data_IF_523006670839
#
_entry.id   IF_523006670839
#
_cell.length_a   1.000
_cell.length_b   1.000
_cell.length_c   1.000
_cell.angle_alpha   90.00
_cell.angle_beta   90.00
_cell.angle_gamma   90.00
#
_symmetry.space_group_name_H-M   'P 1'
#
loop_
_entity.id
_entity.type
_entity.pdbx_description
1 polymer ?
#
# COMPACT_ATOMS: atom_id res chain seq x y z
N UNK A 1 -15.29 -3.36 -22.99
CA UNK A 1 -13.84 -4.21 -22.81
C UNK A 1 -13.36 -4.49 -21.09
N UNK A 2 -13.17 -5.59 -20.88
CA UNK A 2 -12.15 -5.96 -19.73
C UNK A 2 -10.98 -5.41 -20.09
N UNK A 3 -10.09 -4.82 -19.38
CA UNK A 3 -8.51 -4.60 -19.74
C UNK A 3 -7.72 -5.78 -18.42
N UNK A 4 -6.76 -5.97 -18.69
CA UNK A 4 -5.94 -7.09 -18.22
C UNK A 4 -4.93 -6.56 -17.65
N UNK A 5 -4.29 -6.65 -16.69
CA UNK A 5 -2.96 -6.05 -15.96
C UNK A 5 -2.09 -7.11 -15.70
N UNK A 6 -0.57 -7.38 -15.41
CA UNK A 6 -0.20 -8.02 -14.53
C UNK A 6 0.99 -7.77 -13.69
N UNK A 7 1.28 -8.65 -12.87
CA UNK A 7 1.67 -7.92 -11.61
C UNK A 7 0.81 -6.89 -10.83
N UNK A 8 -0.40 -6.64 -10.43
CA UNK A 8 -0.80 -5.76 -9.68
C UNK A 8 0.04 -5.80 -8.37
N UNK A 9 0.12 -4.21 -8.05
CA UNK A 9 1.23 -4.07 -6.77
C UNK A 9 0.25 -2.82 -6.29
N UNK A 10 0.14 -2.78 -4.73
CA UNK A 10 -0.29 -1.44 -3.82
C UNK A 10 1.08 -0.94 -3.20
N UNK A 11 1.25 0.23 -3.07
CA UNK A 11 1.90 0.54 -1.92
C UNK A 11 1.59 2.01 -0.83
N UNK A 12 1.18 1.34 0.07
CA UNK A 12 0.86 2.35 1.01
C UNK A 12 2.43 3.46 1.47
N UNK A 13 2.51 4.46 1.62
CA UNK A 13 3.34 5.13 2.62
C UNK A 13 2.54 6.33 3.45
N UNK A 14 2.13 5.50 4.72
CA UNK A 14 1.53 6.62 5.70
C UNK A 14 3.00 6.80 6.97
N UNK A 15 2.49 8.43 7.63
CA UNK A 15 3.17 8.99 8.32
C UNK A 15 2.33 9.46 9.57
N UNK A 16 3.12 8.92 10.53
CA UNK A 16 2.60 9.18 11.65
C UNK A 16 2.79 10.31 12.57
N UNK A 17 2.88 11.28 13.86
CA UNK A 17 3.62 11.93 14.23
C UNK A 17 3.95 10.93 15.52
N UNK A 18 4.99 11.14 16.33
CA UNK A 18 5.86 9.97 17.19
C UNK A 18 4.93 10.58 18.18
N UNK A 19 5.12 11.78 18.75
CA UNK A 19 4.33 12.55 19.96
C UNK A 19 3.46 13.80 19.26
N UNK A 20 2.17 14.21 19.64
CA UNK A 20 1.53 15.15 19.83
C UNK A 20 2.34 16.22 19.36
N UNK A 21 2.22 17.41 19.03
CA UNK A 21 2.76 18.79 19.32
C UNK A 21 2.58 19.11 20.45
N UNK A 22 3.35 19.64 21.50
CA UNK A 22 3.58 20.38 22.41
C UNK A 22 2.56 22.21 22.66
N UNK A 23 1.93 22.59 21.55
CA UNK A 23 0.99 23.37 21.37
C UNK A 23 -0.40 23.29 22.02
N UNK A 24 -0.60 21.89 22.25
CA UNK A 24 -2.54 21.92 22.30
C UNK A 24 -2.12 21.46 23.88
N UNK A 25 -2.87 22.13 24.53
CA UNK A 25 -3.02 22.26 25.52
C UNK A 25 -4.13 21.68 26.44
N UNK A 26 -4.67 20.48 25.65
CA UNK A 26 -5.30 19.56 26.21
C UNK A 26 -5.05 18.29 26.29
N UNK A 27 -4.74 17.68 27.33
CA UNK A 27 -4.48 16.33 27.59
C UNK A 27 -5.19 15.35 27.18
N UNK A 28 -5.18 14.71 25.71
CA UNK A 28 -5.84 14.12 25.21
C UNK A 28 -5.61 12.63 25.45
N UNK A 29 -6.51 11.59 25.79
CA UNK A 29 -6.00 10.32 26.37
C UNK A 29 -6.13 9.47 25.19
N UNK A 30 -6.49 9.71 24.20
CA UNK A 30 -6.53 9.44 22.87
C UNK A 30 -5.59 9.30 21.75
N UNK A 31 -4.66 10.07 21.90
CA UNK A 31 -3.17 9.61 20.82
C UNK A 31 -2.41 8.70 20.56
N UNK A 32 -2.98 7.70 20.28
CA UNK A 32 -2.15 6.62 19.71
C UNK A 32 -0.74 7.00 18.84
N UNK A 33 0.69 6.96 19.03
CA UNK A 33 2.03 6.57 19.07
C UNK A 33 1.93 5.78 18.05
N UNK A 34 0.98 4.27 18.42
CA UNK A 34 1.51 3.13 18.08
C UNK A 34 0.55 2.63 16.42
N UNK A 35 -0.29 3.81 16.41
CA UNK A 35 -1.69 3.78 15.42
C UNK A 35 -0.82 2.94 13.99
N UNK A 36 0.11 3.10 13.36
CA UNK A 36 0.42 2.54 12.13
C UNK A 36 0.99 0.95 12.40
N UNK A 37 1.15 0.47 13.70
CA UNK A 37 1.62 -0.62 13.90
C UNK A 37 0.29 -1.20 14.15
N UNK A 38 -0.66 -0.69 14.64
CA UNK A 38 -1.96 -1.48 14.53
C UNK A 38 -2.61 -1.70 13.44
N UNK A 39 -2.27 -0.76 12.09
CA UNK A 39 -3.15 -0.63 11.27
C UNK A 39 -2.19 -1.40 10.20
N UNK A 40 -0.97 -1.83 10.31
CA UNK A 40 -0.44 -2.67 9.95
C UNK A 40 -0.70 -4.81 10.38
N UNK A 41 -0.92 -4.57 11.71
CA UNK A 41 -1.79 -5.56 12.02
C UNK A 41 -3.12 -6.07 11.19
N UNK A 42 -3.82 -4.88 11.57
CA UNK A 42 -5.28 -4.86 10.74
C UNK A 42 -5.50 -5.47 9.49
N UNK A 43 -4.55 -4.61 8.47
CA UNK A 43 -4.11 -5.09 7.15
C UNK A 43 -3.63 -6.44 6.85
N UNK A 44 -2.79 -7.07 7.63
CA UNK A 44 -1.90 -8.34 7.32
C UNK A 44 -2.91 -9.30 7.66
N UNK A 45 -3.92 -8.82 8.40
CA UNK A 45 -5.19 -10.35 9.29
C UNK A 45 -6.13 -9.88 7.92
N UNK A 46 -6.62 -9.09 6.74
CA UNK A 46 -7.01 -9.40 5.55
C UNK A 46 -6.72 -9.86 4.45
N UNK A 47 -4.67 -9.94 4.75
CA UNK A 47 -4.46 -10.65 3.47
C UNK A 47 -3.85 -12.02 3.90
N UNK A 48 -4.28 -12.29 4.98
CA UNK A 48 -3.63 -13.85 5.72
C UNK A 48 -2.46 -13.84 6.05
N UNK A 49 -1.45 -12.35 5.88
CA UNK A 49 -0.15 -12.12 6.71
C UNK A 49 -0.01 -12.48 7.80
N UNK A 50 0.97 -13.02 7.90
CA UNK A 50 1.77 -13.68 9.77
C UNK A 50 2.55 -13.27 10.30
N UNK A 51 3.26 -12.77 9.58
CA UNK A 51 4.61 -12.14 9.81
C UNK A 51 4.15 -10.76 10.51
N UNK A 52 4.90 -10.72 11.60
CA UNK A 52 5.00 -9.34 12.70
C UNK A 52 5.92 -8.31 12.78
N UNK A 53 5.45 -7.13 12.85
CA UNK A 53 6.93 -6.35 12.95
C UNK A 53 7.19 -6.07 13.99
N UNK A 54 8.49 -6.76 14.39
CA UNK A 54 9.57 -7.12 15.56
C UNK A 54 10.42 -5.70 15.22
N UNK A 55 9.78 -4.50 16.45
CA UNK A 55 10.23 -3.27 16.54
C UNK A 55 11.22 -2.87 17.27
N UNK A 56 12.53 -2.77 17.33
CA UNK A 56 13.07 -2.09 18.42
C UNK A 56 12.64 -0.09 18.82
N UNK A 57 13.27 0.39 20.15
CA UNK A 57 12.49 1.49 20.62
C UNK A 57 13.91 1.77 20.46
N UNK A 58 13.55 3.19 19.75
CA UNK A 58 14.81 4.32 19.41
C UNK A 58 14.74 5.67 20.51
N UNK A 59 15.56 6.73 20.67
CA UNK A 59 15.47 8.12 20.93
C UNK A 59 14.88 8.56 19.36
N UNK A 60 13.72 9.93 19.55
CA UNK A 60 13.71 10.40 18.59
C UNK A 60 14.67 11.19 18.25
N UNK A 61 14.72 11.85 16.92
CA UNK A 61 15.65 12.86 16.20
C UNK A 61 16.46 12.49 15.16
N UNK A 62 16.22 11.06 14.96
CA UNK A 62 17.33 9.89 13.62
C UNK A 62 16.23 9.50 13.25
N UNK A 63 16.32 9.78 11.95
CA UNK A 63 16.42 8.91 10.68
C UNK A 63 16.58 7.16 10.82
N UNK A 64 16.23 6.64 11.14
CA UNK A 64 16.31 4.85 11.57
C UNK A 64 15.25 4.06 11.25
N UNK A 65 15.97 2.57 11.00
CA UNK A 65 14.93 1.82 10.67
C UNK A 65 14.50 1.27 12.21
N UNK A 66 13.30 0.89 11.81
CA UNK A 66 12.66 -0.29 13.47
C UNK A 66 12.56 -1.13 13.30
N UNK A 67 13.24 -2.18 12.49
CA UNK A 67 12.96 -3.29 12.41
C UNK A 67 14.10 -4.27 13.82
N UNK A 68 14.01 -4.90 14.29
CA UNK A 68 14.86 -4.97 15.35
C UNK A 68 16.10 -5.69 14.92
N UNK A 69 17.14 -5.50 15.17
CA UNK A 69 18.26 -6.07 14.21
C UNK A 69 18.26 -5.44 12.83
N UNK A 70 17.90 -4.36 12.82
CA UNK A 70 17.98 -3.55 11.06
C UNK A 70 19.59 -3.20 10.93
N UNK A 71 20.10 -3.47 9.88
CA UNK A 71 21.33 -2.86 9.49
C UNK A 71 20.76 -2.30 7.90
N UNK A 72 21.85 -1.75 6.93
CA UNK A 72 21.45 -1.41 5.33
C UNK A 72 20.81 -2.30 4.69
N UNK A 73 21.03 -3.50 5.17
CA UNK A 73 21.04 -4.38 3.47
C UNK A 73 19.44 -5.37 4.24
N UNK A 74 18.59 -5.23 5.48
CA UNK A 74 17.65 -5.98 6.12
C UNK A 74 16.66 -4.91 6.83
N UNK A 75 16.22 -3.87 6.06
CA UNK A 75 15.62 -2.73 6.71
C UNK A 75 13.73 -3.05 6.42
N UNK A 76 13.71 -4.14 5.49
CA UNK A 76 12.62 -4.76 4.70
C UNK A 76 11.98 -5.78 5.60
N UNK A 77 10.65 -6.17 5.58
CA UNK A 77 10.46 -7.52 6.23
C UNK A 77 9.78 -7.75 5.07
N UNK A 78 10.28 -9.13 4.69
CA UNK A 78 8.94 -9.51 3.72
C UNK A 78 8.03 -10.66 3.81
N UNK A 79 6.46 -10.25 2.84
CA UNK A 79 5.26 -10.53 3.77
C UNK A 79 5.26 -11.65 2.47
N UNK A 80 4.34 -12.63 2.76
CA UNK A 80 3.70 -13.71 2.26
C UNK A 80 2.17 -13.90 2.89
N UNK A 81 1.18 -14.14 1.91
CA UNK A 81 -0.19 -14.34 2.29
C UNK A 81 -1.57 -14.30 1.11
N UNK A 82 -2.68 -14.16 1.33
CA UNK A 82 -3.00 -14.44 0.43
C UNK A 82 -4.62 -13.61 0.07
N UNK A 83 -4.89 -13.48 -0.97
CA UNK A 83 -5.43 -12.38 -1.58
C UNK A 83 -6.75 -13.14 -1.59
N UNK A 84 -8.17 -12.68 -1.04
CA UNK A 84 -9.62 -13.88 -1.65
C UNK A 84 -10.16 -12.85 -2.79
N UNK A 85 -10.36 -13.34 -3.42
CA UNK A 85 -11.31 -13.01 -4.80
C UNK A 85 -12.38 -13.18 -4.69
N UNK A 86 -13.23 -12.25 -4.72
CA UNK A 86 -15.03 -12.32 -4.67
C UNK A 86 -15.51 -13.89 -5.38
N UNK A 87 -14.96 -14.44 -6.51
CA UNK A 87 -15.65 -15.96 -7.01
C UNK A 87 -14.99 -16.89 -6.10
N UNK A 88 -14.33 -16.85 -4.73
CA UNK A 88 -13.72 -17.45 -3.21
C UNK A 88 -12.48 -18.81 -3.70
N UNK A 89 -11.97 -18.10 -4.63
CA UNK A 89 -10.80 -18.64 -5.05
C UNK A 89 -9.48 -17.71 -4.15
N UNK A 90 -8.38 -17.77 -3.89
CA UNK A 90 -7.58 -17.02 -3.00
C UNK A 90 -6.16 -17.11 -4.05
N UNK A 91 -5.62 -16.17 -4.44
CA UNK A 91 -4.67 -15.72 -4.86
C UNK A 91 -3.19 -15.59 -4.11
N UNK A 92 -2.12 -16.69 -4.24
CA UNK A 92 -0.79 -16.01 -3.38
C UNK A 92 -0.41 -14.40 -3.61
N UNK A 93 -0.15 -13.87 -2.64
CA UNK A 93 0.68 -12.68 -2.77
C UNK A 93 1.74 -12.63 -2.01
N UNK A 94 2.61 -11.14 -2.09
CA UNK A 94 3.97 -11.11 -1.66
C UNK A 94 3.89 -9.73 -1.11
N UNK A 95 4.98 -9.15 -0.74
CA UNK A 95 5.03 -8.02 -0.38
C UNK A 95 6.12 -7.81 0.40
N UNK A 96 6.48 -6.46 1.19
CA UNK A 96 7.50 -5.91 1.95
C UNK A 96 6.88 -5.07 3.38
N UNK A 97 7.37 -4.65 4.49
CA UNK A 97 6.94 -3.36 5.29
C UNK A 97 8.72 -3.14 5.91
N UNK A 98 8.76 -1.79 5.75
CA UNK A 98 9.52 -0.83 5.68
C UNK A 98 8.41 0.31 7.60
N UNK A 99 8.77 -0.32 8.04
CA UNK A 99 8.59 1.11 9.64
C UNK A 99 9.99 1.54 10.11
N UNK A 100 9.78 2.73 9.72
CA UNK A 100 11.11 4.04 9.90
C UNK A 100 10.53 5.04 10.91
N UNK A 101 11.61 5.41 11.87
CA UNK A 101 11.28 6.85 12.29
C UNK A 101 12.13 7.67 11.19
N UNK A 102 11.29 8.91 11.30
CA UNK A 102 12.08 10.27 10.71
C UNK A 102 11.61 11.14 11.41
N UNK A 103 12.79 11.43 12.59
CA UNK A 103 12.96 12.48 13.52
C UNK A 103 11.53 12.00 14.72
N UNK A 104 10.68 13.10 14.42
CA UNK A 104 9.50 13.19 15.16
C UNK A 104 8.53 12.57 14.62
N UNK A 105 8.55 11.73 13.75
CA UNK A 105 7.76 11.09 13.05
C UNK A 105 7.45 9.65 12.60
N UNK A 106 7.04 8.72 12.90
CA UNK A 106 6.58 7.37 12.11
C UNK A 106 6.60 7.56 10.99
N UNK A 107 6.84 6.48 10.14
CA UNK A 107 6.53 6.56 8.92
C UNK A 107 6.56 4.72 8.37
N UNK A 108 5.49 4.09 7.51
CA UNK A 108 5.36 3.04 7.08
C UNK A 108 5.30 2.84 5.49
N UNK A 109 6.44 2.46 5.35
CA UNK A 109 6.43 1.84 3.69
C UNK A 109 6.10 0.30 3.73
N UNK A 110 4.87 0.12 3.14
CA UNK A 110 3.98 -1.23 2.63
C UNK A 110 3.50 -1.64 1.60
N UNK A 111 3.90 -2.86 1.06
CA UNK A 111 3.81 -2.96 -0.36
C UNK A 111 2.83 -4.89 -0.22
N UNK A 112 1.93 -4.47 -0.77
CA UNK A 112 1.28 -6.00 -1.49
C UNK A 112 1.15 -6.28 -2.72
N UNK A 113 1.62 -7.37 -3.21
CA UNK A 113 1.55 -7.30 -4.83
C UNK A 113 0.82 -8.67 -5.01
N UNK A 114 0.37 -9.41 -6.43
CA UNK A 114 0.71 -10.66 -6.84
C UNK A 114 1.87 -10.41 -7.60
N UNK A 115 2.96 -11.92 -7.33
CA UNK A 115 3.75 -12.22 -7.77
C UNK A 115 3.90 -12.48 -9.27
N UNK A 116 4.96 -11.14 -9.36
CA UNK A 116 5.20 -11.53 -11.13
C UNK A 116 5.79 -12.99 -11.43
N UNK A 117 6.18 -13.70 -10.79
CA UNK A 117 6.49 -15.64 -10.76
C UNK A 117 6.46 -16.42 -9.78
N UNK A 118 5.48 -17.23 -9.75
CA UNK A 118 5.27 -18.63 -8.69
C UNK A 118 5.67 -19.81 -9.14
N UNK A 119 6.36 -20.21 -8.48
CA UNK A 119 7.18 -21.47 -8.95
C UNK A 119 8.07 -21.39 -9.84
N UNK A 120 8.81 -20.57 -10.17
CA UNK A 120 9.87 -20.20 -11.43
C UNK A 120 8.39 -19.99 -12.68
N UNK A 121 7.31 -20.27 -12.79
CA UNK A 121 6.51 -19.55 -13.87
C UNK A 121 5.69 -18.45 -13.69
N UNK A 122 5.68 -17.44 -14.78
CA UNK A 122 4.70 -16.36 -14.75
C UNK A 122 3.26 -16.53 -14.22
N UNK A 123 2.79 -15.64 -13.46
CA UNK A 123 1.65 -15.41 -12.65
C UNK A 123 0.79 -14.65 -13.93
N UNK A 124 -0.95 -15.54 -13.66
CA UNK A 124 -1.45 -15.16 -15.30
C UNK A 124 -1.99 -13.53 -15.05
N UNK A 125 -2.20 -12.91 -16.37
CA UNK A 125 -2.75 -11.80 -16.32
C UNK A 125 -4.21 -11.43 -15.58
N UNK A 126 -4.67 -10.81 -14.84
CA UNK A 126 -5.46 -10.39 -14.07
C UNK A 126 -7.00 -8.99 -14.80
N UNK A 127 -7.91 -9.01 -13.88
CA UNK A 127 -8.68 -8.08 -14.94
C UNK A 127 -8.76 -7.16 -13.71
N UNK A 128 -8.98 -5.61 -14.23
CA UNK A 128 -8.58 -4.91 -13.49
C UNK A 128 -9.59 -4.53 -12.23
N UNK A 129 -10.70 -5.43 -11.94
CA UNK A 129 -11.48 -5.66 -10.89
C UNK A 129 -10.80 -6.30 -10.27
N UNK A 130 -9.74 -6.39 -9.68
CA UNK A 130 -8.93 -7.18 -8.79
C UNK A 130 -8.34 -6.48 -7.46
N UNK A 131 -8.38 -4.81 -8.33
CA UNK A 131 -7.82 -3.89 -7.40
C UNK A 131 -8.68 -3.72 -6.16
N UNK A 132 -10.23 -4.10 -6.33
CA UNK A 132 -11.19 -4.47 -5.37
C UNK A 132 -10.70 -5.16 -4.20
N UNK A 133 -10.62 -6.63 -4.57
CA UNK A 133 -10.14 -7.60 -4.26
C UNK A 133 -8.66 -7.02 -2.87
N UNK A 134 -7.57 -6.12 -3.63
CA UNK A 134 -6.81 -5.29 -2.98
C UNK A 134 -7.25 -4.07 -1.59
N UNK A 135 -8.27 -3.85 -1.22
CA UNK A 135 -8.66 -3.10 -0.70
C UNK A 135 -9.91 -3.46 -0.03
N UNK A 136 -10.12 -4.39 0.95
CA UNK A 136 -11.07 -4.93 1.41
C UNK A 136 -11.10 -3.87 2.70
N UNK A 137 -12.23 -3.39 3.29
CA UNK A 137 -13.43 -2.93 3.71
C UNK A 137 -12.65 -1.56 3.64
N UNK A 138 -11.96 -1.05 2.49
CA UNK A 138 -11.40 0.10 2.42
C UNK A 138 -10.20 0.06 3.28
N UNK A 139 -9.69 -0.35 3.95
CA UNK A 139 -8.59 -0.65 4.53
C UNK A 139 -6.92 -0.06 4.26
N UNK A 140 -6.81 0.21 3.01
CA UNK A 140 -5.73 1.29 2.92
C UNK A 140 -6.00 2.68 2.62
N UNK A 141 -7.51 3.00 2.95
CA UNK A 141 -8.11 4.65 2.87
C UNK A 141 -7.76 5.66 4.05
N UNK A 142 -7.58 6.99 3.61
CA UNK A 142 -7.16 7.61 5.02
C UNK A 142 -7.91 7.31 6.09
N UNK A 143 -9.55 7.42 6.04
CA UNK A 143 -10.69 6.98 7.23
C UNK A 143 -10.47 6.17 7.49
N UNK A 144 -9.39 4.78 7.40
CA UNK A 144 -9.04 3.66 7.92
C UNK A 144 -7.69 3.66 8.64
N UNK A 145 -7.02 4.51 7.62
CA UNK A 145 -5.36 4.54 7.97
C UNK A 145 -5.51 5.93 9.38
N UNK A 146 -5.81 7.02 9.17
CA UNK A 146 -6.25 8.12 10.12
C UNK A 146 -4.80 8.53 10.67
N UNK A 147 -3.69 8.43 9.59
CA UNK A 147 -2.52 8.87 9.75
C UNK A 147 -1.96 10.59 10.02
N UNK A 148 -1.35 11.19 11.10
CA UNK A 148 -2.00 12.25 11.36
C UNK A 148 -1.29 13.24 10.27
N UNK A 149 -0.01 12.68 10.11
CA UNK A 149 0.82 13.37 8.75
C UNK A 149 0.35 13.62 7.31
N UNK A 150 -0.54 12.28 7.16
CA UNK A 150 -0.99 11.85 5.60
C UNK A 150 -0.53 10.83 5.66
N UNK A 151 -0.75 10.34 4.28
CA UNK A 151 -0.09 9.04 3.32
C UNK A 151 -0.18 9.16 2.07
N UNK A 152 0.18 8.27 1.57
CA UNK A 152 0.39 8.29 -0.57
C UNK A 152 -0.03 6.92 -0.93
N UNK A 153 -1.16 6.43 -1.59
CA UNK A 153 -0.98 5.56 -2.19
C UNK A 153 -0.87 5.01 -3.75
N UNK A 154 -0.38 4.64 -3.90
CA UNK A 154 0.88 4.27 -5.49
C UNK A 154 0.00 2.87 -5.80
N UNK A 155 -0.37 2.64 -6.86
CA UNK A 155 -0.78 1.62 -7.79
C UNK A 155 -0.21 1.46 -8.58
N UNK A 156 0.88 -0.03 -9.21
CA UNK A 156 1.12 -0.16 -9.95
C UNK A 156 1.03 -1.64 -10.31
N UNK A 157 0.77 -1.45 -12.05
CA UNK A 157 0.82 -2.62 -12.57
C UNK A 157 1.55 -2.65 -13.96
N UNK A 158 2.22 -3.81 -14.46
CA UNK A 158 2.07 -4.09 -15.90
C UNK A 158 1.19 -4.13 -16.71
N UNK A 159 1.10 -3.71 -18.35
CA UNK A 159 0.12 -3.72 -18.68
C UNK A 159 0.79 -4.71 -19.69
N UNK A 160 -0.18 -6.04 -20.60
CA UNK A 160 0.26 -6.94 -21.21
C UNK A 160 0.70 -6.23 -23.11
N UNK A 161 1.45 -6.90 -23.60
CA UNK A 161 1.84 -6.69 -25.08
C UNK A 161 1.28 -5.88 -25.63
N UNK A 162 0.27 -5.97 -26.00
CA UNK A 162 -1.14 -6.03 -26.65
C UNK A 162 -1.49 -4.50 -26.00
N UNK A 163 -1.59 -3.88 -25.44
CA UNK A 163 -1.53 -2.89 -24.15
C UNK A 163 -1.14 -1.72 -24.33
N UNK A 164 0.01 -1.99 -24.61
CA UNK A 164 1.26 -1.54 -24.14
C UNK A 164 1.94 -0.76 -25.61
N UNK A 165 1.28 -0.95 -27.05
CA UNK A 165 1.51 -0.23 -28.21
C UNK A 165 0.21 0.84 -28.30
N UNK A 166 -0.74 1.04 -27.30
CA UNK A 166 -2.27 2.08 -27.46
C UNK A 166 -1.73 3.10 -26.30
N UNK A 167 -1.06 3.55 -26.02
CA UNK A 167 -0.81 5.00 -25.51
C UNK A 167 -2.41 5.71 -24.76
N UNK A 168 -3.44 5.75 -25.77
CA UNK A 168 -4.70 6.30 -25.40
C UNK A 168 -5.41 5.74 -24.32
N UNK A 169 -5.45 4.41 -24.21
CA UNK A 169 -5.62 3.43 -23.24
C UNK A 169 -5.02 3.67 -21.85
N UNK A 170 -4.01 3.87 -21.91
CA UNK A 170 -3.24 3.83 -20.49
C UNK A 170 -3.80 5.00 -19.20
N UNK A 171 -4.45 5.76 -19.57
CA UNK A 171 -5.03 6.86 -19.03
C UNK A 171 -6.01 6.16 -18.39
N UNK A 172 -7.45 5.20 -19.51
CA UNK A 172 -8.38 4.49 -19.00
C UNK A 172 -8.20 4.03 -18.16
N UNK A 173 -7.27 2.69 -18.61
CA UNK A 173 -6.68 1.81 -17.60
C UNK A 173 -6.74 2.16 -16.15
N UNK A 174 -5.44 3.48 -16.11
CA UNK A 174 -5.48 3.97 -14.85
C UNK A 174 -6.29 4.51 -13.81
N UNK A 175 -7.17 5.51 -14.93
CA UNK A 175 -8.84 5.32 -13.87
C UNK A 175 -9.42 4.69 -13.72
N UNK A 176 -9.75 3.26 -14.51
CA UNK A 176 -10.40 2.12 -13.71
C UNK A 176 -9.69 1.21 -12.91
N UNK A 177 -8.48 1.25 -12.77
CA UNK A 177 -8.08 0.95 -11.39
C UNK A 177 -7.77 1.84 -10.14
N UNK A 178 -8.01 2.92 -10.32
CA UNK A 178 -8.43 3.52 -8.93
C UNK A 178 -9.36 3.47 -8.76
N UNK A 179 -10.37 3.35 -9.55
CA UNK A 179 -12.47 3.28 -9.49
C UNK A 179 -12.12 2.25 -9.14
N UNK A 180 -11.99 0.89 -9.44
CA UNK A 180 -11.78 -0.67 -8.55
C UNK A 180 -11.28 -0.77 -7.18
N UNK A 181 -10.25 -0.26 -7.32
CA UNK A 181 -9.67 0.07 -5.69
C UNK A 181 -10.63 0.79 -4.88
N UNK A 182 -11.01 1.83 -4.95
CA UNK A 182 -11.54 2.78 -4.14
C UNK A 182 -13.28 2.19 -4.36
N UNK A 183 -13.81 1.59 -4.93
CA UNK A 183 -15.11 0.72 -4.75
C UNK A 183 -16.19 1.75 -5.06
N UNK A 184 -17.48 1.13 -5.02
CA UNK A 184 -18.82 2.10 -5.47
C UNK A 184 -19.11 3.61 -4.77
N UNK A 185 -18.74 3.12 -3.62
CA UNK A 185 -19.61 3.91 -2.57
C UNK A 185 -18.48 5.34 -2.38
N UNK A 186 -17.08 5.03 -3.07
CA UNK A 186 -16.04 6.55 -2.97
C UNK A 186 -15.83 6.89 -4.45
N UNK A 187 -16.43 6.47 -5.20
CA UNK A 187 -16.14 6.63 -6.94
C UNK A 187 -16.41 8.10 -7.00
N UNK A 188 -17.19 9.14 -5.82
CA UNK A 188 -17.69 10.61 -6.48
C UNK A 188 -16.31 11.28 -5.46
N UNK A 189 -16.05 10.69 -4.53
CA UNK A 189 -14.43 10.66 -3.64
C UNK A 189 -13.23 10.93 -4.29
N UNK A 190 -13.48 10.30 -5.33
CA UNK A 190 -12.05 10.04 -6.50
C UNK A 190 -11.72 11.30 -6.52
N UNK A 191 -10.14 11.79 -6.15
CA UNK A 191 -9.36 13.14 -6.63
C UNK A 191 -9.76 13.80 -8.01
N UNK A 192 -9.78 14.63 -8.66
CA UNK A 192 -9.60 14.77 -9.89
C UNK A 192 -8.03 15.00 -10.39
N UNK A 193 -7.98 14.09 -11.56
CA UNK A 193 -6.46 14.07 -11.71
C UNK A 193 -5.48 15.63 -11.80
N UNK A 194 -4.38 15.85 -11.15
CA UNK A 194 -4.09 16.43 -10.97
C UNK A 194 -2.51 16.82 -12.11
N UNK A 195 -1.88 15.36 -11.78
CA UNK A 195 -0.64 15.70 -12.64
C UNK A 195 -0.51 14.24 -13.60
N UNK A 196 0.18 14.57 -14.37
CA UNK A 196 0.31 12.98 -15.64
C UNK A 196 1.92 13.69 -15.96
N UNK A 197 3.04 11.79 -15.76
CA UNK A 197 4.95 12.38 -16.08
C UNK A 197 5.03 10.60 -16.07
N UNK A 198 6.27 10.77 -15.72
CA UNK A 198 6.83 10.02 -15.48
C UNK A 198 7.29 8.70 -14.30
N UNK A 199 7.63 7.91 -13.80
CA UNK A 199 7.87 7.16 -12.67
C UNK A 199 8.37 5.95 -12.93
N UNK A 200 10.18 5.65 -12.83
CA UNK A 200 10.86 4.89 -13.35
C UNK A 200 10.91 4.20 -14.97
N UNK A 201 10.91 5.10 -15.64
CA UNK A 201 10.15 5.02 -16.61
C UNK A 201 8.95 5.09 -17.24
N UNK A 202 7.77 4.65 -16.65
CA UNK A 202 6.79 4.25 -16.85
C UNK A 202 5.50 5.38 -16.67
N UNK A 203 4.94 5.73 -17.42
CA UNK A 203 3.60 6.57 -17.26
C UNK A 203 3.15 6.62 -15.90
N UNK A 204 3.09 8.19 -14.99
CA UNK A 204 1.96 7.93 -14.22
C UNK A 204 1.01 9.24 -14.22
N UNK A 205 -0.15 8.72 -13.41
CA UNK A 205 -1.67 9.60 -13.93
C UNK A 205 -1.87 9.55 -12.37
#
# INVERSE_FOLDING_TARGET
MTHKIYAPNIHLFAFHLRNKSSSDSQADTDYDSKLLWHKYDQICAKFQIQQKLDLREVAEGSRIALLNGATKDNILLPLEGKLSLNNGKGINITGQACPLQIYDSYALGLNIRIPERENNQKTEDVDLTVFKDFNPDQCFLPSNINSSLGQILLLTAWLPQKQQQDSHLWKEIADQCVHNFLGENDKDKCPPLYQEGQLFDSPIF
#
